data_IF_366685878216
#
_entry.id   IF_366685878216
#
_cell.length_a   1.000
_cell.length_b   1.000
_cell.length_c   1.000
_cell.angle_alpha   90.00
_cell.angle_beta   90.00
_cell.angle_gamma   90.00
#
_symmetry.space_group_name_H-M   'P 1'
#
loop_
_entity.id
_entity.type
_entity.pdbx_description
1 polymer ?
#
# COMPACT_ATOMS: atom_id res chain seq x y z
N UNK A 1 16.42 -32.86 6.59
CA UNK A 1 15.51 -32.17 5.85
C UNK A 1 14.92 -33.13 5.07
N UNK A 2 13.71 -32.15 4.56
CA UNK A 2 12.48 -32.43 3.93
C UNK A 2 12.15 -32.01 2.67
N UNK A 3 12.38 -32.77 1.36
CA UNK A 3 12.06 -32.99 0.08
C UNK A 3 10.85 -33.42 -0.06
N UNK A 4 9.62 -32.32 -0.66
CA UNK A 4 9.00 -32.99 -1.31
C UNK A 4 8.24 -32.69 -2.77
N UNK A 5 7.43 -33.15 -3.91
CA UNK A 5 6.71 -33.28 -4.95
C UNK A 5 6.08 -32.44 -4.97
N UNK A 6 5.90 -31.02 -5.67
CA UNK A 6 4.71 -30.50 -5.98
C UNK A 6 4.77 -30.64 -7.60
N UNK A 7 3.07 -30.20 -7.78
CA UNK A 7 3.18 -29.98 -9.39
C UNK A 7 4.25 -29.22 -10.33
N UNK A 8 4.41 -27.85 -9.35
CA UNK A 8 5.66 -27.11 -10.45
C UNK A 8 7.01 -27.66 -10.39
N UNK A 9 7.69 -28.79 -9.47
CA UNK A 9 8.82 -28.97 -9.21
C UNK A 9 9.30 -29.77 -7.42
N UNK A 10 9.70 -29.57 -7.04
CA UNK A 10 10.76 -30.19 -5.69
C UNK A 10 10.92 -28.96 -5.05
N UNK A 11 10.34 -29.12 -3.36
CA UNK A 11 10.69 -28.09 -2.51
C UNK A 11 11.56 -28.84 -1.33
N UNK A 12 12.26 -28.03 -0.82
CA UNK A 12 13.04 -28.44 0.47
C UNK A 12 12.64 -27.52 1.49
N UNK A 13 11.71 -28.21 2.39
CA UNK A 13 11.30 -27.48 3.80
C UNK A 13 12.42 -28.40 5.12
N UNK A 14 11.54 -27.65 6.19
CA UNK A 14 12.89 -27.82 7.34
C UNK A 14 11.29 -28.31 8.47
N UNK A 15 11.94 -29.20 9.17
CA UNK A 15 11.63 -29.79 10.60
C UNK A 15 11.64 -28.76 12.01
N UNK A 16 10.63 -28.42 12.21
CA UNK A 16 10.98 -27.26 13.33
C UNK A 16 9.38 -28.00 14.42
N UNK A 17 10.34 -27.75 15.46
CA UNK A 17 9.66 -28.32 17.07
C UNK A 17 8.72 -26.98 17.59
N UNK A 18 7.46 -27.56 17.42
CA UNK A 18 6.99 -27.19 18.34
C UNK A 18 6.62 -26.94 20.10
N UNK A 19 5.60 -25.58 19.99
CA UNK A 19 5.86 -25.32 22.03
C UNK A 19 5.59 -26.41 22.75
N UNK A 20 4.74 -27.44 22.14
CA UNK A 20 4.66 -28.24 22.74
C UNK A 20 5.17 -29.86 22.96
N UNK A 21 6.00 -29.91 22.09
CA UNK A 21 7.21 -31.36 22.05
C UNK A 21 7.11 -32.07 21.22
N UNK A 22 6.14 -31.75 19.87
CA UNK A 22 5.88 -32.26 18.63
C UNK A 22 6.71 -31.67 17.51
N UNK A 23 6.96 -32.62 16.47
CA UNK A 23 7.20 -32.02 15.23
C UNK A 23 6.55 -31.46 14.30
N UNK A 24 7.09 -31.01 13.60
CA UNK A 24 6.25 -30.63 11.61
C UNK A 24 6.94 -30.20 10.88
N UNK A 25 6.49 -30.48 9.60
CA UNK A 25 7.10 -29.66 8.50
C UNK A 25 6.95 -28.48 8.29
N UNK A 26 7.69 -27.46 7.63
CA UNK A 26 7.41 -26.24 7.62
C UNK A 26 8.51 -25.82 6.05
N UNK A 27 7.34 -25.67 5.71
CA UNK A 27 7.48 -25.17 3.81
C UNK A 27 6.95 -23.56 3.94
N UNK A 28 7.66 -22.65 3.19
CA UNK A 28 7.03 -21.12 3.46
C UNK A 28 7.66 -20.48 2.14
N UNK A 29 7.01 -19.86 1.97
CA UNK A 29 7.78 -19.16 0.46
C UNK A 29 7.26 -19.70 -0.66
N UNK A 30 6.34 -20.61 -0.87
CA UNK A 30 5.80 -21.19 -1.86
C UNK A 30 5.43 -19.91 -3.43
N UNK A 31 5.90 -20.03 -4.28
CA UNK A 31 5.35 -19.50 -5.33
C UNK A 31 3.27 -19.71 -5.43
N UNK A 32 2.44 -18.84 -5.49
CA UNK A 32 1.03 -19.11 -5.90
C UNK A 32 0.94 -18.65 -7.38
N UNK A 33 1.77 -17.31 -7.23
CA UNK A 33 1.14 -16.94 -9.08
C UNK A 33 2.45 -16.63 -9.56
N UNK A 34 2.69 -16.45 -10.59
CA UNK A 34 3.84 -16.01 -11.11
C UNK A 34 3.99 -13.98 -11.08
N UNK A 35 5.18 -13.33 -10.73
CA UNK A 35 5.20 -12.24 -10.07
C UNK A 35 4.40 -11.36 -11.00
N UNK A 36 3.75 -10.59 -10.52
CA UNK A 36 2.98 -9.11 -11.54
C UNK A 36 3.89 -8.13 -11.56
N UNK A 37 5.05 -8.66 -12.66
CA UNK A 37 5.65 -7.49 -13.23
C UNK A 37 5.44 -7.70 -14.50
N UNK A 38 6.05 -6.54 -15.16
CA UNK A 38 6.06 -5.97 -16.32
C UNK A 38 4.89 -6.23 -17.04
N UNK A 39 4.44 -6.96 -18.01
CA UNK A 39 3.35 -7.54 -18.83
C UNK A 39 2.46 -8.08 -17.72
N UNK A 40 2.63 -8.61 -17.13
CA UNK A 40 1.79 -9.23 -15.89
C UNK A 40 1.27 -8.20 -14.74
N UNK A 41 1.70 -7.03 -14.64
CA UNK A 41 1.15 -6.05 -13.63
C UNK A 41 0.05 -5.55 -13.96
N UNK A 42 -0.69 -5.66 -12.85
CA UNK A 42 -2.60 -5.80 -12.72
C UNK A 42 -3.15 -6.66 -13.92
N UNK A 43 -2.41 -7.54 -14.14
CA UNK A 43 -3.35 -8.87 -14.61
C UNK A 43 -4.14 -9.38 -13.87
N UNK A 44 -4.86 -10.26 -14.10
CA UNK A 44 -5.05 -11.79 -13.33
C UNK A 44 -4.08 -12.34 -13.48
N UNK A 45 -3.75 -13.59 -12.06
CA UNK A 45 -2.70 -14.12 -11.42
C UNK A 45 -2.62 -15.30 -12.24
N UNK A 46 -1.26 -15.45 -12.88
CA UNK A 46 -0.84 -16.54 -13.87
C UNK A 46 -0.40 -17.73 -13.16
N UNK A 47 -1.04 -18.47 -12.84
CA UNK A 47 -0.04 -20.21 -12.91
C UNK A 47 1.34 -20.03 -12.65
N UNK A 48 2.20 -20.38 -11.93
CA UNK A 48 3.05 -20.37 -12.16
C UNK A 48 4.13 -21.43 -12.31
N UNK A 49 5.30 -21.21 -13.30
CA UNK A 49 5.78 -21.67 -14.24
C UNK A 49 6.89 -22.61 -13.48
N UNK A 50 6.59 -24.38 -14.02
CA UNK A 50 7.45 -24.81 -13.34
C UNK A 50 8.95 -24.75 -13.38
N UNK A 51 9.20 -25.54 -12.14
CA UNK A 51 10.88 -24.63 -11.90
C UNK A 51 12.00 -26.24 -12.02
N UNK A 52 13.15 -26.56 -12.31
CA UNK A 52 14.19 -27.47 -12.66
C UNK A 52 14.83 -27.17 -11.43
N UNK A 53 15.25 -28.89 -10.72
CA UNK A 53 16.12 -28.42 -9.02
C UNK A 53 15.13 -28.05 -7.84
N UNK A 54 15.78 -28.25 -7.10
CA UNK A 54 14.80 -28.56 -5.51
C UNK A 54 14.76 -26.35 -5.34
N UNK A 55 13.94 -25.99 -5.39
CA UNK A 55 13.45 -24.90 -4.25
C UNK A 55 13.17 -24.66 -3.19
N UNK A 56 14.41 -24.02 -2.32
CA UNK A 56 14.38 -23.71 -0.97
C UNK A 56 12.80 -23.25 -0.19
N UNK A 57 11.92 -23.68 0.49
CA UNK A 57 11.20 -23.28 1.30
C UNK A 57 10.88 -22.71 2.73
N UNK A 58 12.61 -22.58 2.64
CA UNK A 58 12.77 -22.17 4.32
C UNK A 58 12.12 -20.83 4.52
N UNK A 59 12.02 -19.61 4.09
CA UNK A 59 12.21 -18.64 4.32
C UNK A 59 10.72 -18.18 3.85
N UNK A 60 10.45 -17.18 4.51
CA UNK A 60 9.07 -16.08 4.02
C UNK A 60 9.02 -15.56 2.96
N UNK A 61 8.16 -15.38 1.78
CA UNK A 61 7.99 -14.32 1.33
C UNK A 61 7.81 -12.77 1.29
N UNK A 62 8.40 -11.99 0.35
CA UNK A 62 7.84 -10.84 1.07
C UNK A 62 6.11 -10.39 1.55
N UNK A 63 6.29 -9.74 2.82
CA UNK A 63 4.54 -9.84 3.70
C UNK A 63 4.46 -8.26 2.47
N UNK A 64 3.27 -8.29 2.81
CA UNK A 64 2.52 -6.74 2.32
C UNK A 64 2.25 -5.93 3.79
N UNK A 65 2.27 -4.79 3.40
CA UNK A 65 2.46 -3.66 4.54
C UNK A 65 1.25 -3.62 5.07
N UNK A 66 0.91 -4.21 6.41
CA UNK A 66 -0.20 -4.46 7.01
C UNK A 66 -0.69 -3.79 8.42
N UNK A 67 -0.90 -3.21 8.99
CA UNK A 67 -1.57 -2.59 10.27
C UNK A 67 -2.70 -3.71 10.95
N UNK A 68 -2.18 -4.17 12.01
CA UNK A 68 -2.63 -5.43 12.90
C UNK A 68 -3.54 -4.54 13.51
N UNK A 69 -3.38 -3.70 14.52
CA UNK A 69 -4.93 -3.18 15.53
C UNK A 69 -5.53 -1.97 14.67
N UNK A 70 -6.28 -1.93 15.05
CA UNK A 70 -7.65 -0.88 15.42
C UNK A 70 -8.95 -1.07 15.97
N UNK A 71 -8.65 -0.40 17.00
CA UNK A 71 -10.12 -0.93 17.81
C UNK A 71 -11.59 0.29 17.27
N UNK A 72 -12.33 -0.29 16.59
CA UNK A 72 -13.47 0.94 16.24
C UNK A 72 -14.35 1.25 17.39
N UNK A 73 -14.31 1.86 18.55
CA UNK A 73 -15.52 2.26 19.22
C UNK A 73 -15.38 3.96 18.95
N UNK A 74 -15.99 4.40 17.64
CA UNK A 74 -16.55 5.63 17.62
C UNK A 74 -17.66 5.92 16.63
N UNK A 75 -18.97 6.16 16.45
CA UNK A 75 -19.95 6.12 15.82
C UNK A 75 -20.25 6.85 14.38
N UNK A 76 -19.11 8.02 14.33
CA UNK A 76 -19.47 9.02 13.58
C UNK A 76 -18.38 9.60 12.57
N UNK A 77 -17.69 8.34 12.07
CA UNK A 77 -16.13 8.47 10.63
C UNK A 77 -16.70 8.96 9.76
N UNK A 78 -16.64 10.28 9.29
CA UNK A 78 -16.98 10.77 7.54
C UNK A 78 -15.96 11.20 7.45
N UNK A 79 -14.71 11.41 8.00
CA UNK A 79 -13.43 10.98 7.76
C UNK A 79 -12.17 11.02 8.29
N UNK A 80 -11.00 10.68 8.18
CA UNK A 80 -9.82 10.77 8.84
C UNK A 80 -9.61 9.97 10.03
N UNK A 81 -10.44 8.88 9.51
CA UNK A 81 -10.54 7.69 10.44
C UNK A 81 -9.50 7.29 11.47
N UNK A 82 -8.72 7.47 11.22
CA UNK A 82 -7.11 6.75 12.26
C UNK A 82 -6.71 8.03 12.65
N UNK A 83 -6.48 9.10 12.55
CA UNK A 83 -6.70 10.30 13.03
C UNK A 83 -7.53 10.36 14.17
N UNK A 84 -8.93 10.27 14.66
CA UNK A 84 -9.77 9.82 15.60
C UNK A 84 -9.50 8.88 15.99
N UNK A 85 -9.35 7.74 15.59
CA UNK A 85 -9.12 6.55 16.34
C UNK A 85 -7.40 6.64 17.41
N UNK A 86 -6.44 6.92 16.61
CA UNK A 86 -5.50 6.95 17.36
C UNK A 86 -5.61 8.52 18.42
N UNK A 87 -6.31 9.18 18.49
CA UNK A 87 -6.58 10.12 19.40
C UNK A 87 -5.90 11.30 19.24
N UNK A 88 -5.05 11.55 17.93
CA UNK A 88 -4.27 12.40 17.21
C UNK A 88 -4.72 13.87 17.66
N UNK A 89 -5.88 13.94 17.07
CA UNK A 89 -6.93 15.36 17.23
C UNK A 89 -6.55 15.88 18.73
N UNK A 90 -6.67 15.18 19.90
CA UNK A 90 -6.62 15.55 20.88
C UNK A 90 -5.36 16.97 21.53
N UNK A 91 -4.02 16.09 20.98
CA UNK A 91 -2.99 16.49 20.21
C UNK A 91 -2.97 17.72 19.86
N UNK A 92 -3.30 17.74 18.58
CA UNK A 92 -3.75 18.97 17.39
C UNK A 92 -4.35 20.18 17.87
N UNK A 93 -5.08 19.82 19.16
CA UNK A 93 -6.14 21.13 19.61
C UNK A 93 -7.12 21.05 18.76
N UNK A 94 -7.54 19.80 18.35
CA UNK A 94 -8.76 19.82 17.20
C UNK A 94 -8.75 19.87 15.96
N UNK A 95 -7.35 19.94 15.43
CA UNK A 95 -7.73 20.31 14.21
C UNK A 95 -7.07 18.81 13.53
N UNK A 96 -8.60 18.90 12.34
CA UNK A 96 -8.41 17.82 11.59
C UNK A 96 -7.66 18.01 10.32
N UNK A 97 -6.83 16.54 10.92
CA UNK A 97 -5.48 16.11 9.89
C UNK A 97 -5.88 14.80 9.24
N UNK A 98 -4.87 14.76 8.28
CA UNK A 98 -4.74 13.49 7.38
C UNK A 98 -3.34 12.67 8.09
N UNK A 99 -4.03 11.60 9.15
CA UNK A 99 -2.47 10.65 9.55
C UNK A 99 -2.27 9.21 8.72
N UNK A 100 -1.00 8.94 9.15
CA UNK A 100 -1.02 7.76 8.33
C UNK A 100 -1.91 6.73 8.39
N UNK A 101 -2.14 6.15 7.07
CA UNK A 101 -2.99 4.92 7.08
C UNK A 101 -4.40 5.36 6.37
N UNK A 102 -4.71 6.74 7.11
CA UNK A 102 -6.23 7.76 6.15
C UNK A 102 -6.95 6.89 5.43
N UNK A 103 -6.13 7.48 4.15
CA UNK A 103 -6.09 6.86 3.03
C UNK A 103 -6.38 4.94 2.32
N UNK A 104 -6.51 3.93 3.34
CA UNK A 104 -7.11 3.37 3.10
C UNK A 104 -8.55 2.78 3.02
N UNK A 105 -8.86 3.30 3.99
CA UNK A 105 -10.27 3.63 4.08
C UNK A 105 -11.39 4.04 2.38
N UNK A 106 -10.48 5.12 1.52
CA UNK A 106 -10.49 5.11 0.47
C UNK A 106 -10.79 4.13 -0.66
N UNK A 107 -9.56 3.55 -0.65
CA UNK A 107 -9.46 1.99 -1.17
C UNK A 107 -10.11 1.07 -0.96
N UNK A 108 -10.01 0.56 -0.23
CA UNK A 108 -10.30 -0.93 0.08
C UNK A 108 -11.78 -0.59 1.43
N UNK A 109 -12.33 -1.53 1.67
CA UNK A 109 -13.38 -1.78 2.76
C UNK A 109 -12.83 -2.07 3.97
N UNK A 110 -12.87 -2.06 4.78
CA UNK A 110 -12.31 -2.33 6.05
C UNK A 110 -13.39 -2.26 7.13
N UNK A 111 -13.32 -3.66 7.14
CA UNK A 111 -14.40 -4.51 7.96
C UNK A 111 -14.54 -4.25 8.98
N UNK A 112 -13.32 -4.13 10.08
CA UNK A 112 -13.73 -3.42 11.36
C UNK A 112 -14.21 -2.06 11.33
N UNK A 113 -14.02 -1.06 10.63
CA UNK A 113 -14.73 -0.01 10.36
C UNK A 113 -16.00 0.42 9.91
N UNK A 114 -16.83 -1.12 9.47
CA UNK A 114 -17.92 -1.02 9.33
C UNK A 114 -19.41 -0.18 9.68
N UNK A 115 -18.89 1.14 9.84
CA UNK A 115 -20.35 2.33 9.19
C UNK A 115 -20.96 1.99 7.84
N UNK A 116 -22.09 2.37 7.61
CA UNK A 116 -22.54 2.82 6.93
C UNK A 116 -22.34 3.81 5.83
N UNK A 117 -21.43 4.06 5.06
CA UNK A 117 -20.90 5.43 4.48
C UNK A 117 -22.23 6.37 3.54
N UNK A 118 -22.81 7.01 3.41
CA UNK A 118 -23.72 7.87 3.02
C UNK A 118 -23.29 8.27 1.45
N UNK A 119 -24.20 7.94 0.72
CA UNK A 119 -23.79 7.60 -0.49
C UNK A 119 -23.71 9.17 -1.54
N UNK A 120 -24.39 9.85 -0.63
CA UNK A 120 -24.18 11.61 -1.01
C UNK A 120 -23.38 12.27 -0.33
N UNK A 121 -22.72 11.48 0.66
CA UNK A 121 -21.32 12.32 1.70
C UNK A 121 -20.09 12.79 0.80
N UNK A 122 -19.24 13.67 1.02
CA UNK A 122 -18.32 13.94 0.34
C UNK A 122 -17.07 13.10 0.78
N UNK A 123 -17.62 12.20 1.46
CA UNK A 123 -16.54 10.83 1.54
C UNK A 123 -16.94 9.56 0.64
N UNK A 124 -17.96 9.65 0.34
CA UNK A 124 -18.25 8.79 -1.17
C UNK A 124 -17.95 9.15 -2.20
N UNK A 125 -17.95 10.26 -2.46
CA UNK A 125 -17.33 10.88 -3.71
C UNK A 125 -15.45 10.69 -3.71
N UNK A 126 -15.15 10.93 -2.54
CA UNK A 126 -13.37 10.55 -2.42
C UNK A 126 -13.47 9.57 -2.86
N UNK A 127 -14.23 8.61 -1.98
CA UNK A 127 -13.87 7.02 -2.63
C UNK A 127 -13.54 6.39 -3.61
N UNK A 128 -15.21 6.95 -4.30
CA UNK A 128 -15.44 6.53 -5.72
C UNK A 128 -13.96 7.29 -6.64
N UNK A 129 -13.66 8.90 -6.24
CA UNK A 129 -12.39 9.68 -7.28
C UNK A 129 -11.28 9.00 -7.07
N UNK A 130 -11.13 8.40 -5.69
CA UNK A 130 -9.24 7.47 -5.49
C UNK A 130 -9.64 5.88 -6.16
N UNK A 131 -10.35 5.54 -5.88
CA UNK A 131 -10.86 3.99 -6.47
C UNK A 131 -10.87 4.45 -8.42
N UNK A 132 -11.16 5.73 -9.07
CA UNK A 132 -11.00 5.54 -10.11
C UNK A 132 -10.19 5.77 -10.56
N UNK A 133 -9.24 6.91 -9.82
CA UNK A 133 -7.99 7.48 -9.97
C UNK A 133 -6.82 5.64 -10.00
N UNK A 134 -6.97 5.17 -9.22
CA UNK A 134 -6.35 3.71 -9.59
C UNK A 134 -6.51 2.71 -10.07
N UNK A 135 -7.89 2.55 -10.31
CA UNK A 135 -8.48 1.65 -11.32
C UNK A 135 -8.01 1.97 -12.40
N UNK A 136 -7.98 3.37 -13.24
CA UNK A 136 -7.39 3.88 -14.19
C UNK A 136 -6.02 3.70 -14.31
N UNK A 137 -5.24 4.29 -13.47
CA UNK A 137 -3.65 3.63 -13.70
C UNK A 137 -3.22 2.44 -13.95
N UNK A 138 -4.27 1.58 -13.12
CA UNK A 138 -4.27 -0.03 -13.36
C UNK A 138 -4.23 -0.13 -14.58
N UNK A 139 -5.00 0.13 -15.19
CA UNK A 139 -5.40 -0.03 -16.60
C UNK A 139 -4.65 0.88 -18.22
N UNK A 140 -4.51 1.77 -18.04
CA UNK A 140 -3.95 3.04 -18.79
C UNK A 140 -2.37 2.86 -18.65
N UNK A 141 -2.21 3.05 -17.41
CA UNK A 141 -1.01 3.55 -17.20
C UNK A 141 -0.77 5.03 -17.19
N UNK A 142 -2.44 5.67 -17.05
CA UNK A 142 -2.48 6.92 -16.47
C UNK A 142 -3.81 7.49 -15.86
N UNK A 143 -3.68 7.88 -14.44
CA UNK A 143 -4.84 7.60 -13.05
C UNK A 143 -5.55 9.10 -14.09
N UNK A 144 -5.88 9.81 -14.65
CA UNK A 144 -6.50 10.38 -15.35
C UNK A 144 -6.27 10.25 -17.15
N UNK A 145 -6.90 9.70 -17.47
CA UNK A 145 -6.71 8.92 -18.79
C UNK A 145 -8.08 9.42 -20.21
N UNK A 146 -8.82 10.43 -19.27
CA UNK A 146 -10.04 11.32 -19.96
C UNK A 146 -9.89 12.30 -19.12
N UNK A 147 -11.33 13.42 -19.50
CA UNK A 147 -11.35 14.67 -18.67
C UNK A 147 -12.79 14.39 -17.83
N UNK A 148 -12.77 13.16 -17.35
CA UNK A 148 -13.86 12.52 -16.51
C UNK A 148 -13.90 12.85 -14.89
N UNK A 149 -12.92 13.29 -14.66
CA UNK A 149 -12.21 13.32 -12.69
C UNK A 149 -12.23 15.33 -13.46
N UNK A 150 -11.79 15.83 -14.03
CA UNK A 150 -11.83 17.63 -14.50
C UNK A 150 -10.82 17.80 -14.12
N UNK A 151 -9.71 17.05 -14.18
CA UNK A 151 -8.21 17.38 -14.39
C UNK A 151 -7.29 16.53 -15.02
N UNK A 152 -5.96 16.79 -15.01
CA UNK A 152 -5.10 15.96 -15.84
C UNK A 152 -4.12 15.85 -14.94
N UNK A 153 -3.71 14.61 -14.32
CA UNK A 153 -2.87 14.42 -13.20
C UNK A 153 -0.89 13.96 -13.91
N UNK A 154 -0.53 15.28 -14.06
CA UNK A 154 0.70 15.21 -15.02
C UNK A 154 1.65 14.20 -13.99
N UNK A 155 2.50 13.26 -15.03
CA UNK A 155 3.86 12.75 -14.81
C UNK A 155 4.98 14.06 -13.64
N UNK A 156 5.24 13.55 -12.75
CA UNK A 156 5.64 14.00 -12.10
C UNK A 156 7.48 14.12 -12.21
N UNK A 157 7.92 15.32 -12.00
CA UNK A 157 9.42 15.82 -12.48
C UNK A 157 10.21 16.39 -11.54
N UNK A 158 11.44 16.32 -12.04
CA UNK A 158 12.29 16.78 -10.89
C UNK A 158 12.30 18.44 -10.99
N UNK A 159 12.39 18.83 -12.20
CA UNK A 159 11.98 20.79 -12.05
C UNK A 159 11.15 20.84 -11.53
N UNK A 160 9.71 20.49 -11.55
CA UNK A 160 8.40 21.04 -11.08
C UNK A 160 8.08 20.41 -9.95
N UNK A 161 8.21 19.29 -9.40
CA UNK A 161 8.32 18.36 -8.42
C UNK A 161 6.48 18.87 -8.11
N UNK A 162 5.61 18.85 -9.32
CA UNK A 162 4.26 18.80 -9.06
C UNK A 162 3.50 17.28 -8.82
N UNK A 163 2.42 17.56 -7.66
CA UNK A 163 1.87 16.29 -7.30
C UNK A 163 0.46 16.50 -7.43
N UNK A 164 -0.77 15.89 -7.10
CA UNK A 164 -2.14 16.22 -6.96
C UNK A 164 -2.53 15.99 -5.57
N UNK A 165 -3.05 17.01 -5.18
CA UNK A 165 -4.03 17.25 -4.29
C UNK A 165 -5.05 16.64 -4.01
N UNK A 166 -5.49 15.14 -3.35
CA UNK A 166 -6.50 14.18 -3.18
C UNK A 166 -7.25 14.87 -2.01
N UNK A 167 -8.13 16.03 -2.14
CA UNK A 167 -9.06 16.46 -1.29
C UNK A 167 -10.48 16.21 -1.97
N UNK A 168 -11.35 17.38 -1.63
CA UNK A 168 -12.61 17.42 -1.79
C UNK A 168 -12.60 17.95 -3.61
N UNK A 169 -11.96 18.80 -3.93
CA UNK A 169 -11.41 18.93 -5.16
C UNK A 169 -9.89 18.62 -5.77
N UNK A 170 -9.77 17.91 -6.56
CA UNK A 170 -8.39 17.40 -7.15
C UNK A 170 -7.58 18.66 -7.95
N UNK A 171 -6.68 19.15 -7.58
CA UNK A 171 -5.97 19.92 -7.41
C UNK A 171 -4.30 20.02 -7.81
N UNK A 172 -3.78 20.09 -9.09
CA UNK A 172 -2.22 20.19 -9.32
C UNK A 172 -1.73 21.06 -8.51
N UNK A 173 -0.77 20.96 -7.68
CA UNK A 173 0.22 21.73 -6.62
C UNK A 173 1.47 21.41 -6.95
N UNK A 174 2.77 22.00 -6.18
CA UNK A 174 3.89 22.31 -6.02
C UNK A 174 4.20 21.44 -4.57
N UNK A 175 5.17 20.82 -4.27
CA UNK A 175 5.78 20.09 -2.82
C UNK A 175 5.59 21.63 -1.48
N UNK A 176 5.00 21.74 -0.91
CA UNK A 176 4.97 22.79 -0.03
C UNK A 176 6.06 22.46 1.23
N UNK A 177 6.83 21.19 1.26
CA UNK A 177 7.62 21.40 2.41
C UNK A 177 9.26 21.28 1.54
N UNK A 178 9.45 22.00 0.36
CA UNK A 178 10.45 22.09 0.16
C UNK A 178 11.41 22.68 0.87
N UNK A 179 11.53 23.36 1.07
CA UNK A 179 12.54 23.96 2.41
C UNK A 179 13.15 22.45 3.08
N UNK A 180 12.03 22.23 3.75
CA UNK A 180 12.50 20.92 4.74
C UNK A 180 13.45 19.75 4.17
N UNK A 181 13.02 19.07 2.46
CA UNK A 181 13.36 18.95 2.27
C UNK A 181 14.98 19.16 1.55
N UNK A 182 15.27 19.72 0.90
CA UNK A 182 16.31 20.90 0.68
C UNK A 182 16.88 21.01 2.03
N UNK A 183 16.49 21.15 3.62
CA UNK A 183 17.37 20.83 4.92
C UNK A 183 17.78 19.64 4.67
N UNK A 184 17.39 18.65 4.60
CA UNK A 184 17.41 17.13 5.14
C UNK A 184 18.57 16.82 4.37
N UNK A 185 18.40 17.24 2.77
CA UNK A 185 19.02 16.89 1.91
C UNK A 185 21.13 18.01 1.90
N UNK A 186 20.89 19.21 3.18
CA UNK A 186 22.02 19.71 2.84
C UNK A 186 22.69 18.87 4.09
N UNK A 187 22.37 18.36 5.02
CA UNK A 187 22.42 17.37 5.90
C UNK A 187 23.40 16.19 5.83
N UNK A 188 22.63 15.50 4.58
CA UNK A 188 23.07 14.20 3.63
C UNK A 188 24.69 14.51 2.98
N UNK A 189 24.17 15.91 2.75
CA UNK A 189 25.35 16.59 1.31
C UNK A 189 26.57 16.85 2.62
N UNK A 190 26.43 17.34 3.51
CA UNK A 190 27.42 17.15 4.64
C UNK A 190 28.04 16.54 5.47
N UNK A 191 27.23 16.00 5.93
CA UNK A 191 27.77 14.85 6.90
C UNK A 191 27.21 13.04 6.35
N UNK A 192 27.18 13.06 5.24
CA UNK A 192 26.81 11.66 4.50
C UNK A 192 26.97 11.46 3.40
N UNK A 193 27.80 12.25 2.43
CA UNK A 193 28.31 12.07 1.15
C UNK A 193 28.38 11.35 0.59
N UNK A 194 28.83 9.61 0.88
CA UNK A 194 28.85 8.69 0.89
C UNK A 194 27.86 7.67 -0.13
N UNK A 195 26.85 8.27 1.02
CA UNK A 195 25.34 8.04 0.08
C UNK A 195 24.47 8.61 -0.11
N UNK A 196 24.98 9.93 -1.60
CA UNK A 196 24.22 10.34 -2.38
C UNK A 196 25.29 10.12 -3.59
N UNK A 197 24.46 8.96 -4.29
CA UNK A 197 24.41 8.78 -5.65
C UNK A 197 23.76 9.71 -6.71
#
# INVERSE_FOLDING_TARGET
>A
MKVVRVTEGLLEGEEIQNEYGGTYFSFKGIPYAQPPVGDLRFKAPQSVQPWTGVRSAKKFGPKCCQFDSLNPNQDNLNRNIYTSAMGVEEFLQNKSVVSHGDDLAYLFPIKHLSSKVDQESESFQLISTVTKLWTNFAKYGNPTPDKSLGVEWKPYTLQNQEYLDLGNKLVMDTIPEKEELEFWDSIFKEYLPKYLV
#
